data_IF_317432962584
#
_entry.id   IF_317432962584
#
_cell.length_a   1.000
_cell.length_b   1.000
_cell.length_c   1.000
_cell.angle_alpha   90.00
_cell.angle_beta   90.00
_cell.angle_gamma   90.00
#
_symmetry.space_group_name_H-M   'P 1'
#
loop_
_entity.id
_entity.type
_entity.pdbx_description
1 polymer ?
#
# COMPACT_ATOMS: atom_id res chain seq x y z
N UNK A 1 -10.37 14.55 -8.20
CA UNK A 1 -11.27 13.30 -9.42
C UNK A 1 -12.30 12.34 -8.61
N UNK A 2 -11.51 11.81 -7.63
CA UNK A 2 -12.86 10.62 -6.79
C UNK A 2 -13.95 11.48 -6.61
N UNK A 3 -14.25 12.60 -5.82
CA UNK A 3 -15.50 13.37 -5.86
C UNK A 3 -16.52 13.66 -6.95
N UNK A 4 -15.86 13.54 -7.75
CA UNK A 4 -16.82 13.66 -8.95
C UNK A 4 -17.08 12.11 -9.26
N UNK A 5 -16.32 11.20 -8.91
CA UNK A 5 -17.19 9.89 -9.45
C UNK A 5 -17.97 9.70 -8.48
N UNK A 6 -18.08 9.69 -7.29
CA UNK A 6 -19.07 9.39 -6.37
C UNK A 6 -19.96 10.04 -6.88
N UNK A 7 -19.93 11.31 -7.19
CA UNK A 7 -21.28 12.09 -7.68
C UNK A 7 -21.85 11.23 -8.80
N UNK A 8 -21.20 10.94 -9.65
CA UNK A 8 -21.87 10.25 -10.79
C UNK A 8 -22.12 8.88 -10.50
N UNK A 9 -21.59 7.89 -9.43
CA UNK A 9 -21.93 6.41 -9.06
C UNK A 9 -23.12 6.80 -8.12
N UNK A 10 -23.75 8.16 -7.16
CA UNK A 10 -24.28 8.17 -6.07
C UNK A 10 -23.68 7.48 -5.09
N UNK A 11 -22.76 7.37 -4.38
CA UNK A 11 -22.04 6.54 -3.72
C UNK A 11 -21.36 7.44 -2.87
N UNK A 12 -21.24 6.95 -1.57
CA UNK A 12 -20.58 8.16 -0.40
C UNK A 12 -19.69 8.05 -0.28
N UNK A 13 -18.86 6.82 -0.84
CA UNK A 13 -17.20 6.31 -0.31
C UNK A 13 -16.54 5.67 -1.24
N UNK A 14 -15.18 5.32 -1.14
CA UNK A 14 -14.50 4.37 -2.08
C UNK A 14 -13.51 4.22 -1.99
N UNK A 15 -13.39 2.38 -2.15
CA UNK A 15 -11.87 1.83 -1.92
C UNK A 15 -10.55 2.00 -2.87
N UNK A 16 -9.79 2.46 -2.02
CA UNK A 16 -8.44 2.70 -3.11
C UNK A 16 -7.54 1.46 -2.86
N UNK A 17 -7.00 1.39 -3.87
CA UNK A 17 -6.08 0.72 -4.26
C UNK A 17 -4.86 0.93 -4.64
N UNK A 18 -3.91 1.02 -3.69
CA UNK A 18 -2.18 2.13 -4.23
C UNK A 18 -1.39 0.86 -4.27
N UNK A 19 -0.85 0.40 -5.63
CA UNK A 19 0.49 0.63 -5.68
C UNK A 19 1.44 1.18 -5.92
N UNK A 20 2.98 0.95 -5.23
CA UNK A 20 4.00 1.42 -5.10
C UNK A 20 4.31 2.54 -4.33
N UNK A 21 4.60 3.42 -5.38
CA UNK A 21 4.36 5.12 -4.74
C UNK A 21 2.85 5.68 -4.54
N UNK A 22 1.89 4.90 -5.09
CA UNK A 22 0.59 4.84 -5.35
C UNK A 22 0.04 4.79 -4.04
N UNK A 23 0.52 4.09 -2.76
CA UNK A 23 -0.07 4.01 -1.57
C UNK A 23 0.66 5.22 -0.77
N UNK A 24 2.08 5.47 -0.89
CA UNK A 24 2.51 7.06 -0.66
C UNK A 24 1.33 8.49 -0.75
N UNK A 25 1.11 8.04 -1.82
CA UNK A 25 0.26 9.30 -2.29
C UNK A 25 -1.14 9.07 -1.91
N UNK A 26 -1.94 7.77 -1.67
CA UNK A 26 -2.86 7.65 -0.71
C UNK A 26 -2.92 8.07 0.70
N UNK A 27 -1.83 7.90 1.34
CA UNK A 27 -1.74 8.56 2.88
C UNK A 27 -1.70 10.01 2.56
N UNK A 28 -1.05 10.67 1.31
CA UNK A 28 -1.07 12.11 1.42
C UNK A 28 -2.82 13.01 1.13
N UNK A 29 -2.82 11.68 -0.01
CA UNK A 29 -4.46 12.43 -0.04
C UNK A 29 -5.53 12.15 1.26
N UNK A 30 -5.39 11.10 2.03
CA UNK A 30 -6.24 10.89 3.75
C UNK A 30 -5.49 12.18 4.51
N UNK A 31 -4.41 12.29 4.57
CA UNK A 31 -3.74 13.18 5.24
C UNK A 31 -4.32 15.00 5.12
N UNK A 32 -4.15 15.20 3.17
CA UNK A 32 -4.33 16.70 3.09
C UNK A 32 -5.01 17.14 2.19
N UNK A 33 -5.89 16.13 1.93
CA UNK A 33 -6.80 16.43 0.63
C UNK A 33 -8.02 15.67 0.81
N UNK A 34 -8.51 15.54 1.92
CA UNK A 34 -10.03 15.03 3.04
C UNK A 34 -10.18 13.64 2.26
N UNK A 35 -9.18 12.93 2.13
CA UNK A 35 -9.39 11.48 1.31
C UNK A 35 -10.13 10.81 3.07
N UNK A 36 -9.84 10.83 3.63
CA UNK A 36 -10.52 10.56 5.22
C UNK A 36 -11.92 10.47 5.40
N UNK A 37 -12.62 11.34 4.81
CA UNK A 37 -13.92 11.60 4.50
C UNK A 37 -14.50 10.69 3.35
N UNK A 38 -13.86 10.21 2.69
CA UNK A 38 -14.21 9.79 1.67
C UNK A 38 -13.66 8.37 1.15
N UNK A 39 -12.64 8.06 1.49
CA UNK A 39 -11.88 6.03 1.71
C UNK A 39 -12.70 5.48 2.69
N UNK A 40 -13.15 4.20 2.60
CA UNK A 40 -13.76 3.57 3.17
C UNK A 40 -12.80 2.80 3.82
N UNK A 41 -11.90 2.09 2.36
CA UNK A 41 -10.76 1.22 3.09
C UNK A 41 -9.58 1.64 1.75
N UNK A 42 -8.01 1.55 2.50
CA UNK A 42 -6.91 1.55 1.50
C UNK A 42 -6.28 0.57 1.62
N UNK A 43 -5.89 -0.07 0.84
CA UNK A 43 -5.27 -0.96 0.22
C UNK A 43 -3.93 -0.85 -0.35
N UNK A 44 -3.14 -1.30 0.17
CA UNK A 44 -1.56 -1.07 -0.52
C UNK A 44 -0.73 -1.67 -0.96
N UNK A 45 0.11 -1.79 -2.19
CA UNK A 45 0.99 -2.54 -2.81
C UNK A 45 2.08 -2.61 -2.70
N UNK A 46 2.93 -3.52 -1.76
CA UNK A 46 4.78 -2.85 -1.74
C UNK A 46 5.10 -1.58 -1.79
N UNK A 47 4.49 -0.80 -1.05
CA UNK A 47 4.39 0.47 -1.07
C UNK A 47 5.48 1.17 -0.36
N UNK A 48 6.04 1.92 0.03
CA UNK A 48 7.43 2.05 0.58
C UNK A 48 7.43 3.23 1.88
N UNK A 49 6.10 2.98 2.43
CA UNK A 49 5.98 4.02 3.26
C UNK A 49 6.92 4.44 4.70
N UNK A 50 7.24 3.44 4.47
CA UNK A 50 9.40 3.92 5.28
C UNK A 50 10.27 3.82 4.54
N UNK A 51 9.77 4.13 3.38
CA UNK A 51 10.95 4.14 1.92
C UNK A 51 12.02 3.36 1.33
N UNK A 52 12.39 3.55 0.46
CA UNK A 52 13.40 2.39 0.24
C UNK A 52 14.94 2.69 -0.22
N UNK A 53 15.81 1.86 -0.05
CA UNK A 53 16.84 2.25 0.00
C UNK A 53 17.17 2.27 -1.64
N UNK A 54 16.33 2.03 -2.15
CA UNK A 54 16.90 2.09 -4.12
C UNK A 54 16.66 3.60 -4.01
N UNK A 55 15.92 3.96 -3.44
CA UNK A 55 15.50 5.76 -3.61
C UNK A 55 16.80 6.72 -2.84
N UNK A 56 16.88 5.81 -1.63
CA UNK A 56 18.31 6.82 -1.12
C UNK A 56 19.70 6.37 -1.24
N UNK A 57 20.20 5.37 -2.25
CA UNK A 57 21.04 5.01 -2.91
C UNK A 57 21.68 6.11 -3.74
N UNK A 58 22.32 7.10 -4.14
CA UNK A 58 22.77 7.89 -5.05
C UNK A 58 23.09 7.04 -6.16
N UNK A 59 22.21 6.12 -6.68
CA UNK A 59 22.87 5.43 -7.78
C UNK A 59 23.59 6.52 -8.78
N UNK A 60 24.40 6.64 -8.93
CA UNK A 60 25.06 7.29 -10.50
C UNK A 60 24.62 6.81 -11.55
N UNK A 61 24.02 5.70 -11.76
CA UNK A 61 23.49 5.13 -13.03
C UNK A 61 22.40 5.06 -13.23
N UNK A 62 21.13 5.68 -12.11
CA UNK A 62 19.78 6.17 -12.42
C UNK A 62 19.29 7.38 -12.02
N UNK A 63 18.94 7.97 -13.24
CA UNK A 63 18.29 9.24 -12.52
C UNK A 63 16.69 9.15 -11.54
N UNK A 64 17.25 9.86 -10.66
CA UNK A 64 16.37 9.78 -9.60
C UNK A 64 15.36 11.04 -9.93
N UNK A 65 14.32 10.98 -10.03
CA UNK A 65 13.42 12.47 -10.11
C UNK A 65 13.15 12.85 -9.01
N UNK A 66 13.01 14.01 -8.50
CA UNK A 66 12.06 14.47 -7.40
C UNK A 66 11.07 13.59 -6.19
N UNK A 67 10.74 12.86 -7.56
CA UNK A 67 9.14 11.92 -6.94
C UNK A 67 10.41 11.12 -6.49
N UNK A 68 10.85 10.00 -6.83
CA UNK A 68 12.24 9.47 -6.26
C UNK A 68 12.79 9.45 -5.04
N UNK A 69 13.04 10.88 -5.05
CA UNK A 69 13.95 11.40 -3.60
C UNK A 69 13.00 11.33 -2.92
N UNK A 70 11.58 11.79 -3.15
CA UNK A 70 10.67 11.92 -1.82
C UNK A 70 10.58 10.30 -0.91
N UNK A 71 10.70 9.37 -1.98
CA UNK A 71 10.41 7.79 -1.00
C UNK A 71 11.48 7.07 -0.42
N UNK A 72 13.08 8.38 -0.63
CA UNK A 72 13.78 7.93 0.25
C UNK A 72 13.97 7.84 1.59
N UNK A 73 14.51 7.26 2.82
CA UNK A 73 14.26 6.58 3.88
C UNK A 73 14.40 8.15 4.35
N UNK A 74 13.72 8.49 5.47
CA UNK A 74 13.39 9.92 6.32
C UNK A 74 13.70 10.67 4.67
N UNK A 75 13.00 11.31 4.18
CA UNK A 75 12.96 12.31 3.49
C UNK A 75 11.24 13.26 4.18
N UNK A 76 12.01 14.28 3.74
CA UNK A 76 11.13 15.12 4.16
C UNK A 76 9.64 15.04 4.58
N UNK A 77 9.30 14.44 3.14
CA UNK A 77 7.93 13.94 2.93
C UNK A 77 7.52 12.65 4.25
N UNK A 78 8.56 11.62 4.04
CA UNK A 78 7.78 10.13 5.25
C UNK A 78 8.44 10.93 6.41
N UNK A 79 8.37 11.55 6.70
CA UNK A 79 9.41 12.30 8.25
C UNK A 79 7.68 13.46 8.48
N UNK A 80 7.21 13.62 7.38
CA UNK A 80 5.98 14.23 7.73
C UNK A 80 4.62 13.19 7.88
N UNK A 81 4.83 12.51 7.33
CA UNK A 81 3.74 10.93 6.88
C UNK A 81 3.95 10.23 8.45
N UNK A 82 5.48 9.86 8.68
CA UNK A 82 5.80 9.15 9.64
C UNK A 82 5.42 10.02 11.47
N UNK A 83 5.49 11.27 11.37
CA UNK A 83 5.50 11.98 12.45
C UNK A 83 4.08 12.24 13.25
N UNK A 84 3.12 11.22 12.80
CA UNK A 84 1.68 11.00 13.50
C UNK A 84 1.16 9.70 13.68
N UNK A 85 -0.13 9.53 13.79
CA UNK A 85 -1.09 8.82 13.40
C UNK A 85 -0.37 7.62 11.69
N UNK A 86 0.08 6.80 11.99
CA UNK A 86 0.30 6.17 10.29
C UNK A 86 -0.86 5.91 9.63
N UNK A 87 -2.30 5.72 10.47
CA UNK A 87 -3.56 5.13 10.37
C UNK A 87 -4.92 6.01 10.63
N UNK A 88 -4.59 7.15 10.27
CA UNK A 88 -5.75 7.82 10.79
C UNK A 88 -6.93 7.91 10.53
N UNK A 89 -8.14 8.17 11.36
CA UNK A 89 -9.43 7.40 11.34
C UNK A 89 -10.10 8.10 10.29
N UNK A 90 -11.13 7.27 9.69
CA UNK A 90 -11.95 7.62 8.33
C UNK A 90 -11.52 6.00 7.36
N UNK A 91 -10.55 5.89 7.13
CA UNK A 91 -10.54 4.68 6.01
C UNK A 91 -9.75 3.38 7.29
N UNK A 92 -10.42 2.09 6.49
CA UNK A 92 -9.54 1.22 7.11
C UNK A 92 -8.42 0.60 6.38
N UNK A 93 -6.58 0.32 7.35
CA UNK A 93 -5.79 0.20 6.13
C UNK A 93 -5.36 -1.03 6.13
N UNK A 94 -5.09 -1.38 4.65
CA UNK A 94 -4.65 -2.78 4.75
C UNK A 94 -3.34 -2.48 3.63
N UNK A 95 -2.51 -3.43 4.70
CA UNK A 95 -1.12 -3.24 3.71
C UNK A 95 -0.40 -4.57 3.39
N UNK A 96 -0.06 -4.43 1.55
CA UNK A 96 0.42 -6.13 1.26
C UNK A 96 1.75 -5.99 0.85
N UNK A 97 2.56 -6.41 1.02
CA UNK A 97 3.75 -7.02 0.61
C UNK A 97 4.63 -7.83 0.27
N UNK A 98 5.42 -8.29 -0.63
CA UNK A 98 5.76 -9.75 -1.10
C UNK A 98 7.56 -9.07 -0.18
N UNK A 99 7.45 -10.09 0.49
CA UNK A 99 9.49 -10.38 0.69
C UNK A 99 10.76 -10.61 -0.38
N UNK A 100 10.11 -11.17 -1.37
CA UNK A 100 10.85 -10.87 -2.58
C UNK A 100 11.01 -9.45 -3.23
N UNK A 101 10.60 -8.34 -3.02
CA UNK A 101 10.14 -7.13 -3.11
C UNK A 101 11.77 -6.18 -3.36
N UNK A 102 12.37 -6.24 -4.68
CA UNK A 102 13.67 -5.88 -5.06
C UNK A 102 13.33 -4.16 -5.28
N UNK A 103 12.19 -3.42 -5.22
CA UNK A 103 12.58 -2.34 -4.97
C UNK A 103 11.83 -1.45 -3.99
N UNK A 104 11.55 -1.96 -3.31
CA UNK A 104 10.73 -1.30 -1.74
C UNK A 104 11.83 -2.60 -0.91
N UNK A 105 12.93 -1.82 -0.60
CA UNK A 105 13.91 -2.73 0.00
C UNK A 105 14.75 -1.83 1.67
N UNK A 106 14.28 -2.58 2.64
CA UNK A 106 13.86 -3.86 3.09
C UNK A 106 12.31 -4.06 3.05
N UNK A 107 11.85 -4.96 2.39
CA UNK A 107 10.22 -5.33 1.86
C UNK A 107 9.46 -4.69 3.16
N UNK A 108 9.81 -5.07 4.61
CA UNK A 108 8.94 -4.61 5.41
C UNK A 108 8.51 -3.25 5.52
N UNK A 109 9.08 -2.33 4.79
CA UNK A 109 9.11 -0.89 5.16
C UNK A 109 7.82 -0.64 4.73
N UNK A 110 6.95 -1.57 4.24
CA UNK A 110 5.89 -1.23 3.49
C UNK A 110 4.59 -1.20 4.98
N UNK A 111 5.46 -1.86 5.97
CA UNK A 111 4.20 -2.08 7.09
C UNK A 111 3.92 -0.72 7.61
N UNK A 112 2.42 -0.48 7.84
CA UNK A 112 2.05 0.85 8.79
C UNK A 112 1.79 0.30 9.99
N UNK A 113 1.98 0.80 10.81
CA UNK A 113 1.27 0.88 12.50
C UNK A 113 -0.46 1.03 11.93
N UNK A 114 -0.91 0.34 12.91
CA UNK A 114 -2.60 0.47 12.72
C UNK A 114 -3.02 0.06 12.03
N UNK A 115 -2.74 -0.60 10.77
CA UNK A 115 -3.10 -1.25 9.45
C UNK A 115 -3.27 -2.96 9.87
N UNK A 116 -3.83 -3.74 9.04
CA UNK A 116 -3.54 -5.11 8.64
C UNK A 116 -2.45 -5.32 7.85
N UNK A 117 -1.93 -5.72 8.21
CA UNK A 117 -0.26 -5.73 7.69
C UNK A 117 -0.30 -7.76 7.38
N UNK A 118 0.26 -7.93 5.34
CA UNK A 118 -0.31 -9.13 5.32
C UNK A 118 1.35 -9.18 4.47
N UNK A 119 2.31 -9.87 4.64
CA UNK A 119 2.98 -10.79 3.68
C UNK A 119 2.84 -11.61 2.88
N UNK A 120 2.84 -11.59 1.55
CA UNK A 120 2.35 -12.45 0.79
C UNK A 120 3.17 -14.15 1.69
N UNK A 121 4.02 -14.35 1.48
CA UNK A 121 4.45 -15.22 1.67
C UNK A 121 4.06 -15.56 3.08
N UNK A 122 3.56 -15.14 3.96
CA UNK A 122 2.84 -15.36 5.33
C UNK A 122 1.37 -16.03 4.73
N UNK A 123 0.98 -15.63 3.88
CA UNK A 123 -0.15 -16.12 3.39
C UNK A 123 -0.28 -17.85 2.53
N UNK A 124 0.80 -17.35 1.60
CA UNK A 124 0.85 -18.05 -0.07
C UNK A 124 2.21 -19.02 0.36
N UNK A 125 2.92 -19.06 1.59
CA UNK A 125 4.23 -19.80 1.66
C UNK A 125 5.31 -19.03 0.60
N UNK A 126 5.80 -19.69 -0.14
CA UNK A 126 6.33 -20.09 -0.94
C UNK A 126 6.45 -19.65 -2.64
N UNK A 127 5.44 -18.88 -2.78
CA UNK A 127 5.08 -17.82 -4.12
C UNK A 127 6.21 -16.58 -4.20
N UNK A 128 6.68 -16.72 -5.28
CA UNK A 128 7.86 -15.37 -5.44
C UNK A 128 7.11 -14.39 -6.21
N UNK A 129 6.54 -13.02 -5.47
CA UNK A 129 6.34 -11.88 -5.86
C UNK A 129 7.34 -10.91 -6.11
N UNK A 130 8.15 -10.29 -7.69
CA UNK A 130 9.01 -9.11 -7.58
C UNK A 130 7.49 -8.02 -7.69
N UNK A 131 8.54 -6.92 -7.49
CA UNK A 131 7.45 -5.70 -7.09
C UNK A 131 7.18 -5.77 -8.01
N UNK A 132 6.81 -5.25 -9.81
CA UNK A 132 6.34 -5.49 -10.86
C UNK A 132 5.77 -6.48 -10.68
N UNK A 133 5.34 -7.27 -10.00
CA UNK A 133 4.48 -8.40 -10.25
C UNK A 133 3.04 -8.41 -9.26
N UNK A 134 3.12 -7.12 -8.20
CA UNK A 134 2.16 -7.37 -6.56
C UNK A 134 0.63 -6.54 -7.75
N UNK A 135 0.73 -6.02 -8.69
CA UNK A 135 -0.57 -5.64 -9.09
C UNK A 135 -1.02 -6.54 -10.07
N UNK A 136 0.12 -7.62 -10.43
CA UNK A 136 -1.00 -8.51 -11.51
C UNK A 136 -0.66 -10.24 -11.32
N UNK A 137 -0.10 -10.62 -10.09
CA UNK A 137 0.16 -11.44 -9.42
C UNK A 137 -1.70 -12.15 -9.20
N UNK A 138 -1.67 -13.62 -9.14
CA UNK A 138 -3.34 -13.65 -8.70
C UNK A 138 -3.21 -14.06 -7.39
N UNK A 139 -2.22 -14.23 -6.85
CA UNK A 139 -1.97 -14.52 -5.12
C UNK A 139 -2.54 -13.25 -4.47
N UNK A 140 -1.44 -12.34 -5.03
CA UNK A 140 -2.19 -10.57 -4.75
C UNK A 140 -3.71 -10.37 -4.87
N UNK A 141 -3.78 -10.63 -5.97
CA UNK A 141 -5.06 -9.85 -6.86
C UNK A 141 -6.36 -10.73 -5.44
N UNK A 142 -6.11 -12.14 -5.51
CA UNK A 142 -7.07 -12.29 -4.49
C UNK A 142 -7.21 -12.10 -3.29
N UNK A 143 -6.04 -11.47 -3.05
CA UNK A 143 -5.71 -11.02 -0.89
C UNK A 143 -6.67 -9.51 -1.36
N UNK A 144 -6.58 -8.68 -2.79
CA UNK A 144 -7.25 -7.55 -2.85
C UNK A 144 -8.32 -7.93 -2.65
N UNK A 145 -8.83 -8.84 -3.50
CA UNK A 145 -10.48 -9.19 -3.60
C UNK A 145 -10.84 -9.79 -2.30
N UNK A 146 -10.42 -10.14 -1.58
CA UNK A 146 -10.67 -10.78 -0.08
C UNK A 146 -10.73 -9.57 0.84
N UNK A 147 -10.04 -8.47 0.79
CA UNK A 147 -9.98 -7.38 1.47
C UNK A 147 -11.29 -6.58 1.35
N UNK A 148 -11.45 -6.54 0.13
CA UNK A 148 -12.62 -5.68 -0.88
C UNK A 148 -13.51 -6.37 -0.59
N UNK A 149 -13.98 -7.52 0.07
CA UNK A 149 -15.28 -8.16 0.29
C UNK A 149 -15.63 -8.18 1.49
N UNK A 150 -14.37 -8.17 2.25
CA UNK A 150 -14.52 -8.70 3.98
C UNK A 150 -15.43 -7.16 4.61
N UNK A 151 -16.29 -7.23 5.84
CA UNK A 151 -16.53 -6.16 6.08
C UNK A 151 -15.64 -5.33 6.97
N UNK A 152 -15.09 -6.27 7.92
CA UNK A 152 -13.81 -5.42 8.61
C UNK A 152 -12.42 -6.02 8.05
N UNK A 153 -11.52 -5.50 7.61
CA UNK A 153 -10.33 -5.92 7.36
C UNK A 153 -9.71 -6.94 7.96
N UNK A 154 -9.13 -8.15 8.01
CA UNK A 154 -8.05 -9.11 8.87
C UNK A 154 -7.29 -9.83 7.92
N UNK A 155 -6.17 -9.90 8.47
CA UNK A 155 -5.05 -10.81 7.99
C UNK A 155 -6.24 -12.12 7.64
N UNK A 156 -5.63 -13.06 6.45
CA UNK A 156 -6.17 -13.92 5.82
C UNK A 156 -5.78 -15.41 7.14
N UNK A 157 -6.56 -16.17 6.82
CA UNK A 157 -5.69 -17.87 7.28
C UNK A 157 -5.02 -18.11 6.10
N UNK A 158 -3.73 -18.88 6.74
CA UNK A 158 -2.73 -19.61 6.44
C UNK A 158 -2.90 -20.71 4.84
N UNK A 159 -4.48 -21.00 5.11
CA UNK A 159 -5.24 -21.43 3.96
C UNK A 159 -5.87 -21.37 2.67
N UNK A 160 -5.57 -19.87 2.84
CA UNK A 160 -6.67 -18.97 2.02
C UNK A 160 -5.64 -18.91 0.15
N UNK A 161 -4.78 -19.19 0.48
CA UNK A 161 -4.03 -18.84 -1.05
C UNK A 161 -4.54 -19.79 -2.01
N UNK A 162 -5.78 -20.96 -1.34
CA UNK A 162 -6.37 -21.95 -2.08
C UNK A 162 -7.44 -21.35 -2.09
N UNK A 163 -8.12 -20.21 -1.64
CA UNK A 163 -9.42 -19.37 -1.12
C UNK A 163 -9.62 -18.31 -2.19
N UNK A 164 -8.27 -17.87 -2.33
CA UNK A 164 -7.70 -16.75 -3.30
C UNK A 164 -8.09 -16.82 -5.08
N UNK A 165 -8.90 -18.63 -5.00
CA UNK A 165 -8.93 -18.47 -6.35
C UNK A 165 -10.36 -18.55 -7.11
#
# INVERSE_FOLDING_TARGET
AVRRQLRRQHVSGVDVVGYSAGGVIARLWVRDHGGDDLARRIITLGSPHHGTFLAGYRNRAVECPKACKQLAPRSGLLARLGGGDETPTGPDWVSIWSDDDEVVTPPSSARLHGAVNISVQDICGKVVVAHRDLPRNREVMGLVSYELSAAVPTVPRVTACSVVR
#
